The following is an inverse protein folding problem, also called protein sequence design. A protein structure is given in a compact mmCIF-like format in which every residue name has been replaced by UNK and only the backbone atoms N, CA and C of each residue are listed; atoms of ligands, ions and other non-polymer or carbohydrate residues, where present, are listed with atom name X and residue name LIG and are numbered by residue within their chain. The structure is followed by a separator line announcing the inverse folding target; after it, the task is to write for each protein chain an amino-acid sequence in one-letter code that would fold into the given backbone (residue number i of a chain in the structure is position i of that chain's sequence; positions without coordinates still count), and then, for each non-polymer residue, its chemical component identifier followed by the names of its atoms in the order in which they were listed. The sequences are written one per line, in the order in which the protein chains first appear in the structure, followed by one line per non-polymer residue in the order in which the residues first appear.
data_IF_095223741825
#
_entry.id   IF_095223741825
#
_cell.length_a   1.000
_cell.length_b   1.000
_cell.length_c   1.000
_cell.angle_alpha   90.00
_cell.angle_beta   90.00
_cell.angle_gamma   90.00
#
_symmetry.space_group_name_H-M   'P 1'
#
loop_
_entity.id
_entity.type
_entity.pdbx_description
1 polymer ?
#
# COMPACT_ATOMS: atom_id res chain seq x y z
N UNK A 1 -15.62 -5.93 5.87
CA UNK A 1 -14.42 -5.65 5.39
C UNK A 1 -13.26 -7.31 5.93
N UNK A 2 -12.45 -7.06 5.01
CA UNK A 2 -11.67 -8.32 5.25
C UNK A 2 -10.69 -8.13 6.07
N UNK A 3 -10.39 -9.20 6.75
CA UNK A 3 -9.22 -9.38 7.65
C UNK A 3 -7.54 -8.53 7.39
N UNK A 4 -6.85 -7.24 7.93
CA UNK A 4 -5.79 -7.37 7.79
C UNK A 4 -4.85 -8.36 7.80
N UNK A 5 -3.93 -8.64 6.90
CA UNK A 5 -2.85 -9.64 6.58
C UNK A 5 -1.86 -9.30 6.76
N UNK A 6 -1.07 -9.42 7.56
CA UNK A 6 0.26 -9.28 7.24
C UNK A 6 1.17 -9.75 5.90
N UNK A 7 2.02 -8.63 5.58
CA UNK A 7 2.75 -8.56 4.24
C UNK A 7 4.08 -8.60 4.56
N UNK A 8 4.97 -10.06 4.73
CA UNK A 8 5.70 -10.29 5.06
C UNK A 8 7.45 -9.46 4.22
N UNK A 9 7.12 -9.50 2.87
CA UNK A 9 7.74 -8.97 1.82
C UNK A 9 8.05 -7.48 2.20
N UNK A 10 7.14 -6.75 2.18
CA UNK A 10 6.91 -5.33 2.30
C UNK A 10 7.30 -4.97 3.84
N UNK A 11 7.36 -6.00 4.61
CA UNK A 11 7.59 -5.50 6.25
C UNK A 11 9.24 -5.78 6.32
N UNK A 12 9.48 -6.68 5.36
CA UNK A 12 11.29 -6.96 5.73
C UNK A 12 11.65 -5.63 4.64
N UNK A 13 11.51 -5.27 3.37
CA UNK A 13 11.70 -4.44 2.51
C UNK A 13 12.01 -2.76 3.01
N UNK A 14 10.75 -2.81 4.28
CA UNK A 14 10.98 -0.91 4.43
C UNK A 14 11.47 -1.31 5.98
N UNK A 15 11.36 -2.64 6.65
CA UNK A 15 11.64 -2.19 7.89
C UNK A 15 10.32 -1.83 9.25
N UNK A 16 9.21 -2.26 8.36
CA UNK A 16 8.01 -1.62 9.21
C UNK A 16 7.33 -2.78 9.01
N UNK A 17 6.45 -2.54 10.28
CA UNK A 17 5.23 -4.05 10.54
C UNK A 17 3.59 -3.76 9.13
N UNK A 18 3.76 -4.58 8.12
CA UNK A 18 3.20 -3.83 7.11
C UNK A 18 1.99 -4.35 6.90
N UNK A 19 0.74 -4.44 6.96
CA UNK A 19 -0.53 -5.28 6.90
C UNK A 19 -1.11 -4.92 5.38
N UNK A 20 -1.93 -5.94 5.14
CA UNK A 20 -2.69 -5.22 3.58
C UNK A 20 -4.04 -5.72 3.90
N UNK A 21 -5.07 -4.88 2.99
CA UNK A 21 -6.49 -5.63 3.03
C UNK A 21 -7.20 -4.86 1.95
N UNK A 22 -8.21 -5.86 1.25
CA UNK A 22 -9.20 -5.61 0.13
C UNK A 22 -10.52 -5.49 1.24
N UNK A 23 -11.10 -4.26 0.99
CA UNK A 23 -12.58 -3.87 1.32
C UNK A 23 -13.64 -3.87 0.55
N UNK A 24 -14.21 -5.37 0.18
CA UNK A 24 -15.27 -5.34 -0.63
C UNK A 24 -16.23 -4.74 -0.27
N UNK A 25 -16.92 -4.38 1.21
CA UNK A 25 -17.87 -3.93 1.91
C UNK A 25 -17.87 -2.67 2.55
N UNK A 26 -18.68 -2.71 3.67
CA UNK A 26 -17.86 -1.28 4.17
C UNK A 26 -17.13 -1.63 5.35
N UNK A 27 -16.32 -0.53 5.61
CA UNK A 27 -15.08 -0.16 6.39
C UNK A 27 -16.06 -0.01 7.83
N UNK A 28 -15.41 -1.18 8.34
CA UNK A 28 -15.76 -1.10 10.62
C UNK A 28 -14.76 -0.57 11.28
N UNK A 29 -14.52 0.79 11.28
CA UNK A 29 -13.45 1.49 11.84
C UNK A 29 -12.93 0.94 13.20
N UNK A 30 -13.96 0.41 14.21
CA UNK A 30 -13.84 -0.34 15.06
C UNK A 30 -12.98 -0.99 15.32
N UNK A 31 -13.18 -2.23 14.13
CA UNK A 31 -12.38 -3.63 13.98
C UNK A 31 -11.28 -3.23 13.55
N UNK A 32 -11.46 -2.21 12.61
CA UNK A 32 -9.87 -2.09 11.80
C UNK A 32 -8.87 -1.42 12.49
N UNK A 33 -9.35 -0.36 13.77
CA UNK A 33 -8.51 0.13 14.77
C UNK A 33 -7.85 -0.95 15.62
N UNK A 34 -8.74 -1.73 16.13
CA UNK A 34 -8.23 -3.05 16.87
C UNK A 34 -7.47 -3.76 16.31
N UNK A 35 -7.67 -4.14 15.27
CA UNK A 35 -6.13 -5.19 14.31
C UNK A 35 -5.35 -4.72 13.92
N UNK A 36 -5.08 -3.24 14.37
CA UNK A 36 -4.00 -2.56 13.75
C UNK A 36 -2.99 -2.07 15.40
N UNK A 37 -3.94 -2.45 16.69
CA UNK A 37 -3.42 -1.88 17.76
C UNK A 37 -3.16 -3.38 18.07
N UNK A 38 -3.53 -4.48 18.08
CA UNK A 38 -3.48 -6.14 18.21
C UNK A 38 -2.33 -6.03 17.74
N UNK A 39 -1.91 -6.15 16.50
CA UNK A 39 -0.63 -6.45 15.29
C UNK A 39 0.58 -5.57 15.45
N UNK A 40 0.44 -4.37 16.66
CA UNK A 40 1.35 -3.16 16.59
C UNK A 40 1.86 -2.77 15.01
N UNK A 41 0.45 -2.50 14.31
CA UNK A 41 0.70 -2.26 12.92
C UNK A 41 1.48 -0.97 12.62
N UNK A 42 2.55 -0.77 11.90
CA UNK A 42 3.11 0.76 11.38
C UNK A 42 2.12 1.55 10.53
N UNK A 43 1.94 0.40 9.11
CA UNK A 43 1.51 0.52 8.08
C UNK A 43 0.08 -0.26 7.94
N UNK A 44 -1.04 0.32 7.92
CA UNK A 44 -2.08 -0.68 7.04
C UNK A 44 -2.35 -0.20 5.79
N UNK A 45 -2.01 -0.80 4.46
CA UNK A 45 -2.55 -0.57 3.44
C UNK A 45 -3.75 -1.47 2.86
N UNK A 46 -4.97 -0.66 2.90
CA UNK A 46 -6.34 -0.67 2.25
C UNK A 46 -6.73 -0.35 0.87
N UNK A 47 -7.19 -1.28 0.55
CA UNK A 47 -7.71 -0.97 -1.10
C UNK A 47 -9.64 -0.78 -0.74
N UNK A 48 -9.96 0.53 -1.05
CA UNK A 48 -11.56 1.06 -0.75
C UNK A 48 -11.91 1.04 -2.56
N UNK A 49 -12.53 0.43 -2.65
CA UNK A 49 -13.50 0.58 -3.92
C UNK A 49 -14.08 1.88 -4.13
N UNK A 50 -13.78 2.97 -4.73
CA UNK A 50 -13.84 4.30 -5.09
C UNK A 50 -15.84 4.48 -4.64
N UNK A 51 -16.62 3.46 -5.13
CA UNK A 51 -18.34 3.46 -5.40
C UNK A 51 -18.33 3.77 -3.58
N UNK A 52 -17.56 3.58 -2.74
CA UNK A 52 -17.25 3.73 -1.46
C UNK A 52 -16.84 4.82 -0.72
N UNK A 53 -16.71 5.77 -1.65
CA UNK A 53 -15.78 7.29 -1.36
C UNK A 53 -16.14 8.01 -0.03
N UNK A 54 -17.43 7.77 0.68
CA UNK A 54 -17.45 7.73 2.11
C UNK A 54 -16.75 7.64 3.21
N UNK A 55 -16.52 5.92 2.89
CA UNK A 55 -15.89 5.63 4.01
C UNK A 55 -14.79 6.03 4.16
N UNK A 56 -14.11 6.97 3.14
CA UNK A 56 -12.74 7.54 4.08
C UNK A 56 -12.74 8.34 4.91
N UNK A 57 -14.22 9.50 5.04
CA UNK A 57 -14.06 10.06 6.32
C UNK A 57 -14.94 9.16 7.37
N UNK A 58 -15.07 7.55 7.40
CA UNK A 58 -15.02 6.61 8.51
C UNK A 58 -14.03 7.11 8.71
N UNK A 59 -12.43 6.47 8.20
CA UNK A 59 -10.81 6.30 8.77
C UNK A 59 -10.89 7.58 9.80
N UNK A 60 -11.74 9.00 9.51
CA UNK A 60 -11.35 9.86 10.78
C UNK A 60 -11.67 9.56 12.11
N UNK A 61 -12.27 8.71 11.79
CA UNK A 61 -12.68 7.84 13.24
C UNK A 61 -11.78 7.13 14.29
N UNK A 62 -10.97 6.51 13.15
CA UNK A 62 -9.78 5.97 13.90
C UNK A 62 -8.73 7.32 14.18
N UNK A 63 -9.06 8.30 14.14
CA UNK A 63 -8.04 9.56 14.08
C UNK A 63 -6.43 9.20 14.16
N UNK A 64 -6.21 8.43 13.61
CA UNK A 64 -4.58 7.85 13.01
C UNK A 64 -4.74 8.68 11.68
N UNK A 65 -3.16 9.23 11.19
CA UNK A 65 -2.71 9.79 9.97
C UNK A 65 -3.18 8.95 9.06
N UNK A 66 -3.96 9.20 7.94
CA UNK A 66 -3.60 8.48 6.76
C UNK A 66 -3.61 9.05 5.65
N UNK A 67 -3.39 9.01 4.47
CA UNK A 67 -3.13 9.19 3.11
C UNK A 67 -3.71 8.54 2.50
N UNK A 68 -4.37 9.15 1.08
CA UNK A 68 -4.80 8.37 -0.24
C UNK A 68 -3.77 8.40 -1.03
N UNK A 69 -3.04 7.37 -1.58
CA UNK A 69 -1.60 7.28 -1.79
C UNK A 69 -1.75 6.69 -3.76
N UNK A 70 -2.91 6.29 -3.54
CA UNK A 70 -3.02 6.07 -5.55
C UNK A 70 -4.83 5.45 -5.59
N UNK A 71 -5.11 5.92 -6.61
CA UNK A 71 -6.19 5.25 -7.25
C UNK A 71 -5.95 4.50 -8.62
N UNK A 72 -6.26 3.02 -8.01
CA UNK A 72 -6.34 2.15 -9.34
C UNK A 72 -7.43 1.71 -10.62
N UNK A 73 -7.23 1.69 -11.73
CA UNK A 73 -8.52 1.68 -12.33
C UNK A 73 -8.22 -0.38 -13.23
N UNK A 74 -9.41 -0.42 -12.74
CA UNK A 74 -9.38 -2.20 -13.33
C UNK A 74 -10.17 -1.91 -14.90
N UNK A 75 -9.37 -2.67 -15.87
CA UNK A 75 -10.33 -2.85 -17.46
C UNK A 75 -10.28 -4.25 -17.30
N UNK A 76 -11.49 -4.30 -18.17
CA UNK A 76 -11.64 -6.05 -18.43
C UNK A 76 -12.24 -6.01 -20.07
N UNK A 77 -11.72 -7.30 -20.84
CA UNK A 77 -12.08 -7.69 -22.13
C UNK A 77 -12.33 -8.69 -22.11
N UNK A 78 -13.50 -9.45 -22.89
CA UNK A 78 -13.98 -10.59 -23.19
C UNK A 78 -13.05 -10.77 -24.19
N UNK A 79 -12.39 -11.83 -24.03
CA UNK A 79 -11.21 -12.29 -25.24
C UNK A 79 -11.86 -13.91 -25.72
N UNK A 80 -12.42 -14.21 -25.19
CA UNK A 80 -13.71 -15.54 -25.86
C UNK A 80 -13.98 -15.78 -27.06
N UNK A 81 -13.31 -16.59 -27.92
CA UNK A 81 -13.43 -16.67 -29.64
C UNK A 81 -12.93 -15.36 -30.31
N UNK A 82 -11.89 -14.87 -29.81
CA UNK A 82 -11.57 -13.85 -30.58
C UNK A 82 -10.14 -14.35 -31.39
N UNK A 83 -10.22 -14.51 -32.72
CA UNK A 83 -9.51 -14.82 -33.59
C UNK A 83 -8.33 -14.36 -33.49
N UNK A 84 -7.11 -15.26 -33.91
CA UNK A 84 -5.77 -14.45 -33.58
C UNK A 84 -5.44 -13.13 -34.14
N UNK A 85 -5.29 -12.21 -33.71
CA UNK A 85 -4.82 -11.18 -34.19
C UNK A 85 -3.51 -10.94 -34.56
N UNK A 86 -3.08 -9.97 -35.78
CA UNK A 86 -1.50 -9.63 -36.14
C UNK A 86 -1.12 -8.68 -35.73
N UNK A 87 0.57 -8.92 -35.09
CA UNK A 87 1.12 -7.84 -34.60
C UNK A 87 1.07 -6.68 -35.93
N UNK A 88 1.01 -5.36 -35.40
CA UNK A 88 1.82 -4.45 -36.28
C UNK A 88 3.13 -4.33 -36.60
N UNK A 89 4.25 -4.25 -35.56
CA UNK A 89 5.56 -4.33 -35.63
C UNK A 89 5.73 -5.85 -35.81
N UNK A 90 6.62 -6.06 -37.17
CA UNK A 90 6.74 -7.71 -37.71
C UNK A 90 7.92 -8.17 -37.53
N UNK A 91 8.91 -6.60 -36.92
CA UNK A 91 10.15 -7.09 -36.49
C UNK A 91 10.63 -6.85 -34.81
N UNK A 92 9.58 -7.27 -34.06
CA UNK A 92 9.49 -7.91 -32.29
C UNK A 92 9.30 -9.13 -32.19
N UNK A 93 10.65 -9.52 -31.29
CA UNK A 93 10.33 -10.98 -30.97
C UNK A 93 9.58 -11.04 -29.44
N UNK A 94 8.91 -12.26 -29.48
CA UNK A 94 8.96 -12.44 -27.85
C UNK A 94 9.13 -13.49 -27.07
N UNK A 95 10.27 -13.28 -26.11
CA UNK A 95 10.84 -14.62 -25.65
C UNK A 95 10.37 -14.82 -24.53
N UNK A 96 10.21 -15.20 -24.35
CA UNK A 96 9.66 -16.37 -22.90
C UNK A 96 10.75 -16.30 -21.80
N UNK A 97 10.64 -15.60 -20.56
CA UNK A 97 11.63 -15.06 -19.56
C UNK A 97 11.99 -16.38 -18.76
N UNK A 98 13.19 -16.79 -18.46
CA UNK A 98 13.29 -17.91 -17.69
C UNK A 98 14.65 -16.96 -16.91
N UNK A 99 14.94 -18.04 -15.65
CA UNK A 99 15.86 -17.04 -14.66
C UNK A 99 17.25 -16.98 -14.63
N UNK A 100 17.49 -17.14 -16.09
CA UNK A 100 18.83 -17.17 -16.77
C UNK A 100 18.72 -15.45 -17.62
N UNK A 101 17.51 -15.23 -17.94
CA UNK A 101 16.73 -13.69 -17.91
C UNK A 101 17.20 -12.67 -17.03
N UNK A 102 16.94 -12.62 -15.71
CA UNK A 102 17.22 -11.79 -14.98
C UNK A 102 17.69 -10.79 -14.94
N UNK A 103 19.37 -10.94 -15.74
CA UNK A 103 20.19 -9.46 -16.01
C UNK A 103 19.08 -8.60 -16.85
N UNK A 104 18.85 -9.43 -18.06
CA UNK A 104 17.81 -8.39 -19.00
C UNK A 104 16.65 -7.55 -18.51
N UNK A 105 15.91 -8.62 -17.86
CA UNK A 105 15.01 -8.05 -16.97
C UNK A 105 15.06 -6.74 -15.84
N UNK A 106 16.18 -7.13 -15.42
CA UNK A 106 16.36 -6.09 -14.35
C UNK A 106 16.61 -4.77 -15.03
N UNK A 107 17.61 -4.52 -15.99
CA UNK A 107 18.01 -3.62 -16.79
C UNK A 107 16.58 -2.75 -17.16
N UNK A 108 15.79 -3.94 -18.28
CA UNK A 108 14.42 -2.86 -18.84
C UNK A 108 13.68 -2.20 -17.31
N UNK A 109 13.48 -3.24 -16.24
CA UNK A 109 12.86 -2.84 -15.53
C UNK A 109 12.87 -1.41 -14.71
N UNK A 110 14.49 -1.38 -14.41
CA UNK A 110 15.03 -0.20 -13.77
C UNK A 110 14.80 1.42 -15.08
N UNK A 111 14.62 0.69 -16.34
CA UNK A 111 14.79 1.75 -17.23
C UNK A 111 13.15 2.42 -17.26
N UNK A 112 12.48 1.30 -17.20
CA UNK A 112 11.05 1.90 -17.29
C UNK A 112 10.20 2.40 -16.06
N UNK A 113 10.88 1.62 -14.96
CA UNK A 113 9.78 2.06 -13.78
C UNK A 113 10.73 2.66 -12.56
N UNK A 114 11.91 3.06 -12.97
CA UNK A 114 12.93 3.65 -11.89
C UNK A 114 12.72 4.81 -11.45
N UNK A 115 11.91 5.64 -12.38
CA UNK A 115 11.17 7.01 -12.30
C UNK A 115 9.74 6.76 -12.14
N UNK A 116 8.90 5.68 -11.99
CA UNK A 116 7.72 5.36 -11.94
C UNK A 116 6.67 5.63 -10.87
N UNK A 117 6.01 6.70 -10.44
CA UNK A 117 5.33 7.09 -8.65
C UNK A 117 4.07 6.27 -8.72
N UNK A 118 4.43 5.22 -7.67
CA UNK A 118 3.25 4.53 -7.42
C UNK A 118 3.07 4.73 -6.03
N UNK A 119 2.09 4.29 -5.44
CA UNK A 119 1.15 4.38 -3.58
C UNK A 119 2.39 4.56 -3.14
N UNK A 120 3.48 3.17 -2.75
CA UNK A 120 4.95 3.55 -2.39
C UNK A 120 5.38 4.84 -2.25
N UNK A 121 5.80 5.07 -3.35
CA UNK A 121 6.70 6.45 -3.40
C UNK A 121 5.83 7.58 -2.99
N UNK A 122 4.46 7.66 -2.83
CA UNK A 122 3.92 8.55 -2.22
C UNK A 122 3.66 8.79 -0.60
N UNK A 123 3.94 7.79 0.00
CA UNK A 123 4.34 7.68 1.20
C UNK A 123 5.94 8.17 1.78
N UNK A 124 5.92 9.13 2.86
CA UNK A 124 7.23 9.66 3.12
C UNK A 124 7.82 8.08 3.94
N UNK A 125 7.19 7.89 4.50
CA UNK A 125 7.72 6.28 5.58
C UNK A 125 8.75 5.18 4.08
N UNK A 126 8.27 5.07 3.25
CA UNK A 126 8.62 4.31 2.27
C UNK A 126 10.17 5.14 1.95
N UNK A 127 11.02 3.76 1.80
CA UNK A 127 12.44 4.23 1.05
C UNK A 127 12.32 4.05 -0.46
N UNK A 128 12.35 5.07 -1.18
CA UNK A 128 12.35 5.62 -2.74
C UNK A 128 13.40 4.44 -3.41
N UNK A 129 14.36 4.19 -2.91
CA UNK A 129 15.32 3.25 -3.38
C UNK A 129 14.82 1.53 -3.41
N UNK A 130 14.25 1.10 -2.17
CA UNK A 130 13.45 0.26 -1.68
C UNK A 130 12.35 -0.13 -2.99
N UNK A 131 11.71 0.86 -3.03
CA UNK A 131 10.05 1.13 -4.10
C UNK A 131 10.73 0.46 -5.58
N UNK A 132 11.71 0.81 -6.03
CA UNK A 132 12.00 0.28 -7.33
C UNK A 132 12.88 -1.53 -7.38
N UNK A 133 13.00 -1.67 -6.05
CA UNK A 133 13.75 -2.83 -6.20
C UNK A 133 12.01 -4.07 -5.82
N UNK A 134 11.13 -3.74 -5.26
CA UNK A 134 10.28 -4.42 -5.21
C UNK A 134 9.32 -4.87 -6.86
N UNK A 135 9.75 -3.95 -7.78
CA UNK A 135 9.02 -4.35 -9.05
C UNK A 135 10.02 -5.29 -9.50
N UNK A 136 11.61 -5.47 -9.09
CA UNK A 136 12.18 -5.95 -9.39
C UNK A 136 12.13 -7.60 -9.05
N UNK A 137 12.14 -7.71 -7.36
CA UNK A 137 11.28 -8.65 -6.80
C UNK A 137 9.89 -9.63 -8.07
N UNK A 138 9.11 -8.58 -7.90
CA UNK A 138 7.78 -8.82 -8.65
C UNK A 138 7.90 -9.47 -10.02
N UNK A 139 8.93 -8.46 -10.65
CA UNK A 139 8.97 -9.36 -12.18
C UNK A 139 9.67 -10.73 -11.99
N UNK A 140 10.53 -10.85 -11.40
CA UNK A 140 11.65 -12.10 -11.48
C UNK A 140 10.78 -13.40 -10.79
N UNK A 141 9.05 -13.25 -10.13
CA UNK A 141 9.15 -14.22 -9.47
C UNK A 141 7.67 -14.79 -11.08
N UNK A 142 7.84 -14.07 -11.74
CA UNK A 142 6.79 -14.26 -13.08
C UNK A 142 7.80 -14.85 -14.11
N UNK A 143 9.28 -14.76 -14.05
CA UNK A 143 10.28 -15.41 -15.27
C UNK A 143 10.59 -16.87 -13.83
N UNK A 144 10.24 -17.44 -13.08
CA UNK A 144 10.26 -18.13 -12.26
C UNK A 144 9.31 -19.47 -12.93
N UNK A 145 9.66 -20.47 -12.28
CA UNK A 145 8.57 -22.01 -12.96
C UNK A 145 7.64 -22.21 -12.06
N UNK A 146 6.52 -21.40 -12.90
CA UNK A 146 5.57 -21.32 -12.06
C UNK A 146 4.38 -21.63 -13.62
N UNK A 147 3.20 -22.71 -13.53
CA UNK A 147 2.57 -22.43 -14.72
C UNK A 147 1.49 -21.64 -14.90
N UNK A 148 1.39 -21.05 -13.79
CA UNK A 148 0.21 -20.13 -14.14
C UNK A 148 0.87 -18.23 -14.15
N UNK A 149 2.05 -18.48 -14.45
CA UNK A 149 2.26 -16.86 -14.70
C UNK A 149 3.77 -16.85 -15.87
N UNK A 150 3.95 -15.95 -16.31
CA UNK A 150 4.49 -15.95 -17.61
C UNK A 150 4.57 -14.51 -17.67
N UNK A 151 6.45 -14.23 -18.24
CA UNK A 151 6.96 -12.99 -18.28
C UNK A 151 7.69 -13.65 -20.02
N UNK A 152 7.67 -12.41 -20.70
CA UNK A 152 8.12 -12.37 -22.05
C UNK A 152 9.22 -11.15 -21.82
N UNK A 153 10.34 -11.09 -22.63
CA UNK A 153 11.00 -10.33 -22.52
C UNK A 153 10.31 -9.96 -24.43
N UNK A 154 10.22 -8.60 -24.86
CA UNK A 154 10.01 -8.21 -25.72
C UNK A 154 11.46 -7.64 -26.72
N UNK A 155 11.99 -8.22 -28.18
CA UNK A 155 13.16 -7.78 -28.42
C UNK A 155 12.79 -7.17 -29.20
N UNK A 156 13.75 -6.47 -29.98
CA UNK A 156 14.07 -5.80 -31.52
C UNK A 156 15.25 -5.97 -31.63
N UNK A 157 15.83 -5.94 -32.88
CA UNK A 157 17.43 -6.81 -33.39
C UNK A 157 18.40 -6.74 -32.14
N UNK A 158 17.86 -7.88 -31.53
CA UNK A 158 18.59 -8.22 -30.35
C UNK A 158 18.83 -7.74 -29.15
N UNK A 159 18.02 -6.36 -29.06
CA UNK A 159 18.09 -5.71 -27.61
C UNK A 159 16.62 -5.68 -27.09
N UNK A 160 16.61 -5.76 -25.70
CA UNK A 160 15.69 -5.75 -25.10
C UNK A 160 14.90 -4.51 -25.04
N UNK A 161 13.53 -4.71 -25.53
CA UNK A 161 12.76 -3.32 -25.51
C UNK A 161 11.77 -2.94 -24.75
N UNK A 162 11.68 -3.77 -23.99
CA UNK A 162 10.22 -4.41 -22.99
C UNK A 162 9.97 -5.44 -22.62
N UNK A 163 9.05 -5.31 -21.41
CA UNK A 163 8.51 -7.03 -21.19
C UNK A 163 7.10 -6.87 -21.24
N UNK A 164 6.63 -8.41 -20.55
CA UNK A 164 4.88 -8.54 -20.35
C UNK A 164 5.01 -9.49 -19.12
N UNK A 165 4.17 -9.36 -18.23
CA UNK A 165 4.10 -10.34 -16.97
C UNK A 165 2.38 -10.19 -17.13
N UNK A 166 1.69 -11.69 -17.25
CA UNK A 166 0.34 -12.10 -16.88
C UNK A 166 0.74 -13.16 -16.02
N UNK A 167 -0.95 -13.62 -15.37
CA UNK A 167 -1.07 -14.78 -15.00
C UNK A 167 -2.58 -15.57 -14.93
N UNK A 168 -2.02 -16.47 -15.42
CA UNK A 168 -3.97 -17.53 -15.27
C UNK A 168 -4.19 -17.80 -14.19
N UNK A 169 -5.74 -17.23 -13.96
CA UNK A 169 -6.80 -17.59 -13.13
C UNK A 169 -7.08 -18.99 -13.22
N UNK A 170 -7.77 -19.03 -12.46
CA UNK A 170 -8.84 -20.68 -11.99
C UNK A 170 -10.13 -20.48 -12.50
N UNK A 171 -10.51 -19.09 -12.67
CA UNK A 171 -11.85 -18.42 -13.03
C UNK A 171 -11.82 -18.55 -14.73
N UNK A 172 -11.19 -18.73 -15.03
CA UNK A 172 -11.25 -18.37 -16.95
C UNK A 172 -10.36 -17.06 -17.28
N UNK A 173 -9.65 -16.32 -16.30
CA UNK A 173 -9.22 -15.27 -16.66
C UNK A 173 -7.78 -15.16 -16.85
N UNK A 174 -7.33 -14.12 -17.75
CA UNK A 174 -5.71 -13.88 -17.90
C UNK A 174 -5.55 -12.36 -17.20
N UNK A 175 -4.49 -12.21 -16.26
CA UNK A 175 -4.64 -10.97 -15.61
C UNK A 175 -3.14 -10.50 -15.85
N UNK A 176 -3.03 -9.11 -17.02
CA UNK A 176 -1.73 -8.60 -16.65
C UNK A 176 -1.50 -7.94 -15.60
N UNK A 177 -0.13 -8.09 -15.38
CA UNK A 177 0.75 -7.89 -13.77
C UNK A 177 1.44 -6.84 -13.95
N UNK A 178 2.31 -6.74 -14.99
CA UNK A 178 3.24 -5.66 -15.34
C UNK A 178 3.59 -5.54 -16.56
N UNK A 179 3.96 -4.25 -17.46
CA UNK A 179 4.25 -3.97 -18.76
C UNK A 179 5.03 -2.97 -18.46
N UNK A 180 5.73 -2.92 -19.42
CA UNK A 180 7.12 -2.13 -19.70
C UNK A 180 7.13 -1.79 -21.40
N UNK A 181 7.55 -0.69 -21.40
CA UNK A 181 8.55 -0.52 -22.52
C UNK A 181 9.28 0.73 -23.02
N UNK A 182 10.55 0.25 -23.06
CA UNK A 182 11.86 1.38 -22.94
C UNK A 182 11.21 2.71 -23.45
N UNK A 183 11.48 4.00 -22.83
CA UNK A 183 11.43 4.99 -22.97
C UNK A 183 11.42 5.51 -24.32
N UNK A 184 12.70 4.92 -25.27
CA UNK A 184 13.17 5.35 -26.36
C UNK A 184 12.60 4.69 -27.71
N UNK A 185 11.41 4.31 -26.87
CA UNK A 185 10.71 2.83 -28.16
C UNK A 185 9.25 3.63 -28.00
N UNK A 186 8.55 4.21 -26.90
CA UNK A 186 7.22 4.90 -26.51
C UNK A 186 6.54 5.41 -28.15
N UNK A 187 5.22 5.29 -28.28
CA UNK A 187 4.21 6.20 -28.95
C UNK A 187 4.52 4.99 -30.04
N UNK A 188 5.47 4.23 -30.63
CA UNK A 188 5.59 3.25 -32.08
C UNK A 188 4.85 1.95 -32.13
N UNK A 189 3.77 2.10 -30.89
CA UNK A 189 2.72 0.95 -30.82
C UNK A 189 3.39 -0.50 -30.65
N UNK A 190 4.01 -0.51 -29.65
CA UNK A 190 4.93 -1.75 -29.17
C UNK A 190 3.96 -2.36 -28.03
N UNK A 191 3.23 -1.18 -27.21
CA UNK A 191 2.38 -1.85 -26.27
C UNK A 191 1.09 -2.03 -26.45
N UNK A 192 0.35 -1.74 -28.03
CA UNK A 192 -0.26 -2.39 -28.63
C UNK A 192 -0.50 -3.66 -28.92
N UNK A 193 1.41 -3.87 -29.57
CA UNK A 193 1.32 -5.35 -30.39
C UNK A 193 1.87 -6.23 -28.58
N UNK A 194 2.29 -5.51 -27.32
CA UNK A 194 2.57 -6.66 -26.05
C UNK A 194 0.89 -6.87 -26.01
N UNK A 195 0.21 -6.40 -25.76
CA UNK A 195 -1.18 -6.64 -25.55
C UNK A 195 -2.10 -7.67 -26.31
N UNK A 196 -1.90 -7.43 -27.77
CA UNK A 196 -2.59 -8.42 -29.17
C UNK A 196 -1.91 -9.66 -28.80
N UNK A 197 -0.48 -9.47 -28.74
CA UNK A 197 0.56 -10.68 -28.32
C UNK A 197 -0.16 -11.93 -26.72
N UNK A 198 -0.39 -11.17 -25.73
CA UNK A 198 -1.10 -11.44 -24.40
C UNK A 198 -1.92 -12.10 -24.38
N UNK A 199 -3.03 -12.05 -25.88
CA UNK A 199 -4.57 -11.66 -25.72
C UNK A 199 -4.62 -13.31 -26.28
N UNK A 200 -3.48 -13.41 -27.78
CA UNK A 200 -3.45 -14.35 -28.88
C UNK A 200 -2.95 -15.70 -27.73
N UNK A 201 -1.53 -15.12 -27.03
CA UNK A 201 -1.05 -16.65 -26.01
C UNK A 201 -1.78 -16.66 -25.08
N UNK A 202 -2.97 -16.34 -24.39
CA UNK A 202 -4.20 -16.63 -23.60
C UNK A 202 -5.23 -17.18 -24.18
N UNK A 203 -5.26 -17.31 -25.14
CA UNK A 203 -6.21 -18.04 -25.73
C UNK A 203 -5.83 -19.62 -26.21
N UNK A 204 -4.83 -18.88 -27.35
CA UNK A 204 -3.95 -20.27 -27.83
C UNK A 204 -3.31 -21.13 -26.52
N UNK A 205 -3.11 -20.96 -25.28
CA UNK A 205 -2.68 -21.93 -24.15
C UNK A 205 -3.51 -22.19 -23.54
N UNK A 206 -4.76 -21.59 -23.12
CA UNK A 206 -5.91 -22.22 -22.45
C UNK A 206 -7.24 -21.56 -23.14
N UNK A 207 -8.17 -22.55 -23.77
CA UNK A 207 -9.49 -22.32 -24.05
C UNK A 207 -10.40 -21.71 -23.63
N UNK A 208 -10.23 -22.22 -21.95
CA UNK A 208 -11.39 -21.99 -21.40
C UNK A 208 -10.69 -20.38 -20.47
N UNK A 209 -9.77 -19.41 -21.58
CA UNK A 209 -9.86 -17.90 -20.76
C UNK A 209 -10.81 -17.45 -21.59
N UNK A 210 -11.84 -16.65 -21.17
CA UNK A 210 -13.07 -15.91 -21.57
C UNK A 210 -12.33 -14.50 -21.45
N UNK A 211 -11.99 -13.97 -20.48
CA UNK A 211 -11.65 -12.27 -19.85
C UNK A 211 -10.35 -12.36 -19.89
N UNK A 212 -10.01 -10.91 -19.83
CA UNK A 212 -8.45 -10.63 -19.93
C UNK A 212 -8.84 -9.39 -18.47
N UNK A 213 -7.85 -9.31 -17.94
CA UNK A 213 -8.29 -8.12 -16.78
C UNK A 213 -6.80 -7.22 -16.96
N UNK A 214 -6.65 -6.15 -16.73
CA UNK A 214 -5.66 -5.29 -16.17
C UNK A 214 -5.73 -4.35 -15.43
N UNK A 215 -4.89 -3.55 -14.86
CA UNK A 215 -4.85 -2.97 -13.84
C UNK A 215 -3.92 -1.71 -13.96
N UNK A 216 -4.10 -0.78 -13.57
CA UNK A 216 -2.70 0.63 -13.91
C UNK A 216 -3.50 1.52 -12.80
N UNK A 217 -2.99 2.84 -12.26
CA UNK A 217 -3.07 4.13 -11.72
C UNK A 217 -3.83 4.74 -12.78
N UNK A 218 -4.88 5.34 -12.05
CA UNK A 218 -5.83 6.19 -12.75
C UNK A 218 -5.26 7.05 -13.81
N UNK A 219 -4.09 8.07 -13.49
CA UNK A 219 -3.10 9.02 -13.83
C UNK A 219 -2.65 8.41 -15.14
N UNK A 220 -2.35 7.37 -14.97
CA UNK A 220 -2.20 6.72 -15.89
C UNK A 220 -2.72 6.62 -17.33
N UNK A 221 -3.24 7.55 -18.05
CA UNK A 221 -3.84 8.07 -18.93
C UNK A 221 -3.59 7.89 -20.63
N UNK A 222 -2.22 7.70 -20.78
CA UNK A 222 -1.57 7.00 -22.06
C UNK A 222 -1.90 5.16 -22.24
N UNK A 223 -1.79 4.36 -21.00
CA UNK A 223 -2.05 3.46 -21.09
C UNK A 223 -3.06 2.87 -21.03
N UNK A 224 -4.44 4.08 -20.66
CA UNK A 224 -5.37 3.97 -20.57
C UNK A 224 -6.20 3.92 -21.87
N UNK A 225 -6.05 4.76 -22.82
CA UNK A 225 -6.00 4.68 -23.82
C UNK A 225 -6.14 3.87 -24.85
N UNK A 226 -4.88 3.49 -24.65
CA UNK A 226 -4.51 2.37 -25.41
C UNK A 226 -5.38 0.99 -25.81
N UNK A 227 -5.77 0.66 -24.27
CA UNK A 227 -6.61 -0.63 -23.54
C UNK A 227 -8.17 -0.02 -24.34
N UNK A 228 -8.76 0.77 -23.63
CA UNK A 228 -10.03 1.60 -24.72
C UNK A 228 -9.75 1.57 -26.04
N UNK A 229 -8.80 1.36 -26.76
CA UNK A 229 -8.55 1.46 -28.24
C UNK A 229 -8.47 0.12 -28.44
N UNK A 230 -8.16 -0.75 -27.70
CA UNK A 230 -8.01 -2.56 -28.14
C UNK A 230 -9.88 -2.99 -27.34
N UNK A 231 -10.47 -2.13 -27.16
CA UNK A 231 -12.04 -3.02 -26.75
C UNK A 231 -11.84 -3.29 -25.42
N UNK A 232 -10.96 -2.82 -24.29
CA UNK A 232 -11.14 -3.21 -22.89
C UNK A 232 -12.40 -2.15 -22.52
N UNK A 233 -12.70 -2.04 -21.42
CA UNK A 233 -13.82 -1.53 -20.78
C UNK A 233 -13.45 -1.33 -19.06
N UNK A 234 -13.17 -0.19 -18.77
CA UNK A 234 -13.09 0.24 -17.04
C UNK A 234 -14.34 -0.28 -16.60
N UNK A 235 -14.07 -1.31 -15.57
CA UNK A 235 -14.98 -2.11 -14.81
C UNK A 235 -14.87 -1.62 -13.31
N UNK A 236 -13.81 -1.68 -12.88
CA UNK A 236 -14.04 -0.29 -11.41
C UNK A 236 -12.96 0.22 -11.02
N UNK A 237 -12.68 1.01 -10.04
CA UNK A 237 -11.75 1.67 -9.58
C UNK A 237 -11.69 1.46 -8.02
N UNK A 238 -10.37 1.57 -7.49
CA UNK A 238 -10.02 1.50 -6.02
C UNK A 238 -9.24 2.39 -5.50
N UNK A 239 -9.60 2.95 -4.79
CA UNK A 239 -8.41 3.75 -3.72
C UNK A 239 -7.47 3.05 -3.20
N UNK A 240 -6.16 3.04 -2.87
CA UNK A 240 -4.90 2.65 -2.09
C UNK A 240 -5.34 3.66 -1.09
N UNK A 241 -5.81 3.46 0.19
CA UNK A 241 -5.16 3.91 1.73
C UNK A 241 -3.82 3.61 2.34
N UNK A 242 -2.94 4.63 2.78
CA UNK A 242 -2.60 4.02 3.74
C UNK A 242 -2.50 4.83 5.15
N UNK A 243 -2.98 4.09 6.13
CA UNK A 243 -2.78 4.74 7.61
C UNK A 243 -1.40 4.14 8.16
N UNK A 244 -0.80 5.16 8.76
CA UNK A 244 0.44 5.21 9.08
C UNK A 244 0.26 5.42 10.71
N UNK A 245 0.42 4.55 11.38
CA UNK A 245 -0.06 3.78 12.84
C UNK A 245 1.53 4.33 13.35
N UNK A 246 2.09 3.53 12.64
CA UNK A 246 3.56 3.86 13.03
C UNK A 246 3.60 3.54 14.70
N UNK A 247 2.91 2.39 15.32
CA UNK A 247 3.39 1.71 16.51
C UNK A 247 4.94 1.26 17.17
N UNK A 248 5.53 0.78 16.30
CA UNK A 248 6.76 0.45 16.57
C UNK A 248 8.10 0.65 15.95
N UNK A 249 7.91 1.79 14.68
CA UNK A 249 8.96 2.71 14.15
C UNK A 249 9.01 3.74 15.07
N UNK A 250 10.38 3.59 15.71
CA UNK A 250 11.29 4.97 16.03
C UNK A 250 12.61 5.13 15.10
N UNK A 251 13.04 6.44 15.17
CA UNK A 251 14.45 6.98 14.48
C UNK A 251 15.41 7.54 15.98
N UNK A 252 14.53 7.95 16.92
CA UNK A 252 15.36 7.79 18.53
C UNK A 252 14.59 6.57 19.12
N UNK A 253 15.35 6.98 20.34
CA UNK A 253 15.29 5.84 21.51
C UNK A 253 14.18 6.00 22.12
N UNK A 254 13.23 4.68 22.34
CA UNK A 254 11.96 4.85 22.97
C UNK A 254 12.10 4.88 24.07
N UNK A 255 11.18 5.45 25.41
CA UNK A 255 11.39 5.43 26.78
C UNK A 255 9.76 5.24 26.97
N UNK A 256 9.63 4.86 28.57
CA UNK A 256 8.36 4.58 29.20
C UNK A 256 8.28 5.10 30.66
N UNK A 257 7.44 5.72 30.89
CA UNK A 257 7.50 6.18 31.98
C UNK A 257 5.65 5.78 32.92
N UNK A 258 6.19 5.26 34.03
CA UNK A 258 4.68 5.01 34.25
C UNK A 258 3.96 5.67 34.97
N UNK A 259 2.74 6.19 35.11
CA UNK A 259 1.61 7.24 35.50
C UNK A 259 0.74 6.47 36.46
N UNK A 260 0.39 7.10 37.87
CA UNK A 260 -0.99 6.29 38.28
C UNK A 260 -1.62 7.90 38.67
N UNK A 261 -2.88 7.62 37.71
CA UNK A 261 -3.69 9.01 37.22
C UNK A 261 -4.75 9.00 39.15
N UNK A 262 -4.20 9.84 40.09
CA UNK A 262 -4.50 9.92 41.01
C UNK A 262 -6.17 10.89 41.52
N UNK A 263 -6.92 10.08 42.19
CA UNK A 263 -8.21 10.80 42.24
C UNK A 263 -8.70 11.36 43.36
N UNK A 264 -9.47 12.40 43.08
CA UNK A 264 -10.11 12.87 44.72
C UNK A 264 -11.10 12.58 44.52
N UNK A 265 -11.64 12.38 45.85
CA UNK A 265 -13.03 11.93 46.04
C UNK A 265 -14.21 12.58 45.94
N UNK A 266 -14.98 11.90 45.22
CA UNK A 266 -15.93 13.17 43.61
C UNK A 266 -15.23 13.34 42.94
N UNK A 267 -15.30 12.84 41.63
CA UNK A 267 -15.90 12.98 40.17
C UNK A 267 -15.41 11.81 39.19
N UNK A 268 -16.56 11.27 39.35
CA UNK A 268 -16.72 10.34 37.89
C UNK A 268 -15.93 8.83 37.27
N UNK A 269 -15.51 7.77 38.00
CA UNK A 269 -14.85 6.38 37.69
C UNK A 269 -13.90 6.58 36.09
N UNK A 270 -14.19 7.70 35.07
CA UNK A 270 -13.71 8.13 34.11
C UNK A 270 -13.23 9.70 33.60
N UNK A 271 -11.88 9.22 33.70
CA UNK A 271 -11.45 10.43 33.33
C UNK A 271 -11.33 11.19 32.46
N UNK A 272 -10.96 12.12 32.06
CA UNK A 272 -11.40 12.85 30.43
C UNK A 272 -9.91 12.64 29.84
N UNK A 273 -9.74 12.31 28.72
CA UNK A 273 -8.24 12.07 28.16
C UNK A 273 -7.42 12.68 28.45
N UNK A 274 -7.88 14.67 27.98
CA UNK A 274 -8.32 15.96 28.13
C UNK A 274 -7.57 16.23 29.99
N UNK A 275 -7.68 15.74 30.65
CA UNK A 275 -7.45 15.58 32.07
C UNK A 275 -6.08 14.99 32.41
N UNK A 276 -6.24 14.08 31.85
CA UNK A 276 -4.55 13.29 31.64
C UNK A 276 -3.79 13.50 31.02
N UNK A 277 -3.96 13.95 30.11
CA UNK A 277 -2.82 14.62 29.25
C UNK A 277 -2.44 16.42 30.02
N UNK A 278 -3.31 16.94 30.68
CA UNK A 278 -2.68 18.35 31.31
C UNK A 278 -1.79 17.75 32.54
N UNK A 279 -2.21 16.42 33.20
CA UNK A 279 -1.24 15.93 34.48
C UNK A 279 0.12 15.51 33.92
N UNK A 280 -0.08 14.70 32.40
CA UNK A 280 1.22 14.75 31.71
C UNK A 280 2.18 15.94 31.74
N UNK A 281 1.14 16.77 30.65
CA UNK A 281 1.92 18.05 30.82
C UNK A 281 2.80 18.66 31.97
N UNK A 282 2.03 18.86 33.14
CA UNK A 282 2.39 19.15 33.90
C UNK A 282 3.68 18.56 34.85
N UNK A 283 3.86 17.07 35.05
CA UNK A 283 5.01 16.12 35.30
C UNK A 283 5.96 16.77 34.77
N UNK A 284 5.84 16.81 33.27
CA UNK A 284 7.39 16.81 32.54
C UNK A 284 7.86 18.16 32.58
N UNK A 285 7.21 19.22 33.25
CA UNK A 285 7.61 20.56 33.30
C UNK A 285 8.00 20.77 32.02
N UNK A 286 7.03 20.49 30.55
CA UNK A 286 6.93 21.13 29.59
C UNK A 286 6.69 22.46 29.36
N UNK A 287 7.57 23.42 29.65
CA UNK A 287 6.64 24.57 29.08
C UNK A 287 6.08 24.78 28.25
N UNK A 288 5.93 23.94 27.41
CA UNK A 288 5.57 23.63 25.75
C UNK A 288 4.52 22.63 25.74
N UNK A 289 3.29 22.96 25.10
CA UNK A 289 2.12 22.47 25.38
C UNK A 289 1.70 21.36 24.39
N UNK A 290 1.99 19.92 24.81
CA UNK A 290 1.62 18.99 24.09
C UNK A 290 0.24 18.71 23.71
N UNK A 291 -1.26 19.52 24.43
CA UNK A 291 -2.30 19.42 24.32
C UNK A 291 -3.05 20.71 23.63
N UNK A 292 -2.49 21.91 23.39
CA UNK A 292 -2.98 23.22 23.20
C UNK A 292 -3.12 23.55 21.58
N UNK A 293 -2.25 22.89 20.75
CA UNK A 293 -1.89 23.26 19.19
C UNK A 293 -1.56 22.23 18.00
N UNK A 294 -2.85 21.62 17.23
CA UNK A 294 -2.26 21.07 16.29
C UNK A 294 -2.42 19.52 16.32
N UNK A 295 -3.01 18.80 17.87
CA UNK A 295 -2.68 16.95 18.32
C UNK A 295 -3.67 16.55 17.67
N UNK A 296 -3.76 15.22 16.99
CA UNK A 296 -4.52 14.37 17.20
C UNK A 296 -4.73 13.33 17.92
N UNK A 297 -6.35 13.15 18.55
CA UNK A 297 -6.05 12.27 19.67
C UNK A 297 -6.77 11.05 19.28
N UNK A 298 -6.51 10.46 19.60
CA UNK A 298 -7.45 9.21 19.71
C UNK A 298 -7.84 8.33 20.97
N UNK A 299 -9.08 8.71 21.20
CA UNK A 299 -9.47 8.53 22.38
C UNK A 299 -9.75 6.37 22.01
N UNK A 300 -9.01 5.34 22.53
CA UNK A 300 -9.44 3.99 22.35
C UNK A 300 -10.63 3.43 23.03
N UNK A 301 -10.09 4.11 24.67
CA UNK A 301 -11.00 3.40 26.06
C UNK A 301 -11.36 4.08 26.99
N UNK A 302 -11.94 4.63 27.99
CA UNK A 302 -11.42 5.45 28.61
C UNK A 302 -10.46 4.88 30.10
N UNK A 303 -10.14 5.98 30.34
CA UNK A 303 -9.01 6.08 31.48
C UNK A 303 -9.66 6.06 32.69
N UNK A 304 -9.29 5.54 33.89
CA UNK A 304 -9.62 5.71 34.89
C UNK A 304 -8.60 5.36 35.96
N UNK A 305 -9.13 6.33 37.33
CA UNK A 305 -8.18 6.93 38.49
C UNK A 305 -7.94 5.80 39.22
N UNK A 306 -6.73 5.26 39.81
CA UNK A 306 -6.30 4.83 40.47
C UNK A 306 -5.71 3.88 40.19
N UNK A 307 -5.55 3.43 38.80
CA UNK A 307 -5.01 3.03 37.73
C UNK A 307 -3.85 3.10 37.57
N UNK A 308 -2.89 1.77 37.25
CA UNK A 308 -1.30 2.47 37.05
C UNK A 308 -1.59 2.55 34.95
N UNK A 309 -0.44 3.02 34.51
CA UNK A 309 -0.06 3.40 32.77
C UNK A 309 0.85 3.28 32.55
N UNK A 310 0.74 2.67 31.61
CA UNK A 310 2.59 3.01 31.27
C UNK A 310 2.61 3.81 29.60
N UNK A 311 3.48 4.76 29.83
CA UNK A 311 3.35 5.97 28.72
C UNK A 311 4.43 5.85 28.14
N UNK A 312 4.24 5.12 26.52
CA UNK A 312 4.97 4.89 25.84
C UNK A 312 5.32 5.83 24.61
N UNK A 313 6.40 6.39 24.89
CA UNK A 313 7.13 7.73 23.76
C UNK A 313 7.70 7.01 22.64
N UNK A 314 7.41 7.29 21.48
CA UNK A 314 8.58 6.68 20.40
C UNK A 314 8.05 7.72 19.28
N UNK A 315 9.34 7.73 18.55
CA UNK A 315 9.89 9.05 17.32
C UNK A 315 9.63 8.42 16.15
N UNK A 316 8.61 8.33 15.23
CA UNK A 316 8.65 7.83 13.84
C UNK A 316 9.47 8.82 13.16
N UNK A 317 9.96 9.79 13.55
CA UNK A 317 10.34 10.22 12.05
C UNK A 317 11.45 11.63 13.17
N UNK A 318 12.14 12.30 12.59
CA UNK A 318 12.78 13.44 13.13
C UNK A 318 12.25 14.74 13.74
N UNK A 319 11.40 14.31 12.96
CA UNK A 319 9.65 15.38 13.12
C UNK A 319 8.48 15.36 13.87
N UNK A 320 8.27 14.11 14.21
CA UNK A 320 6.96 13.61 14.84
C UNK A 320 7.22 12.30 15.88
N UNK A 321 6.07 12.79 17.02
CA UNK A 321 6.30 11.91 17.91
C UNK A 321 5.00 11.12 18.11
N UNK A 322 4.74 10.07 19.19
CA UNK A 322 3.61 9.20 19.18
C UNK A 322 3.94 9.02 20.77
N UNK A 323 2.65 9.20 21.70
CA UNK A 323 2.72 8.89 22.71
C UNK A 323 1.64 7.68 22.54
N UNK A 324 1.70 6.44 23.12
CA UNK A 324 0.79 5.53 23.87
C UNK A 324 0.73 5.00 24.55
N UNK A 325 -0.68 5.13 25.52
CA UNK A 325 -0.91 5.36 26.68
C UNK A 325 -1.46 3.71 26.86
N UNK A 326 -0.83 2.55 27.52
CA UNK A 326 -1.35 1.02 27.94
C UNK A 326 -1.75 1.23 29.33
N UNK A 327 -2.35 -0.33 29.99
CA UNK A 327 -2.38 -0.19 31.07
C UNK A 327 -1.03 -1.42 31.06
N UNK A 328 -1.09 -2.26 32.56
CA UNK A 328 -0.06 -3.76 32.14
C UNK A 328 -0.10 -4.53 31.75
N UNK A 329 -1.14 -5.00 30.81
CA UNK A 329 -1.17 -5.96 30.29
C UNK A 329 -1.05 -5.35 28.45
N UNK A 330 -0.90 -4.24 28.51
CA UNK A 330 0.22 -3.35 27.19
C UNK A 330 -1.61 -3.05 26.18
N UNK A 331 -3.00 -3.12 26.68
CA UNK A 331 -3.25 -2.84 26.52
C UNK A 331 -3.66 -1.26 26.31
N UNK A 332 -3.95 -0.77 24.78
CA UNK A 332 -3.89 1.00 24.82
C UNK A 332 -5.27 1.29 24.77
N UNK A 333 -5.19 2.55 25.53
CA UNK A 333 -6.70 3.08 25.81
C UNK A 333 -6.53 4.19 25.15
N UNK A 334 -5.03 4.90 24.98
CA UNK A 334 -5.03 6.45 23.89
C UNK A 334 -3.57 6.38 22.96
N UNK A 335 -3.93 6.98 21.40
CA UNK A 335 -2.83 7.18 21.21
C UNK A 335 -2.70 8.94 20.86
N UNK A 336 -1.69 9.54 20.94
CA UNK A 336 -1.44 11.02 20.34
C UNK A 336 -0.42 11.49 19.72
N UNK A 337 -0.52 11.93 18.64
CA UNK A 337 0.35 11.93 17.50
C UNK A 337 0.87 14.03 17.54
N UNK A 338 2.45 13.77 17.56
CA UNK A 338 2.96 15.36 17.81
C UNK A 338 3.45 15.73 17.18
N UNK A 339 4.27 17.00 17.20
CA UNK A 339 5.47 17.55 16.23
C UNK A 339 6.34 17.57 17.14
N UNK A 340 7.90 17.49 17.14
CA UNK A 340 8.86 17.27 18.02
C UNK A 340 8.96 18.80 17.81
N UNK A 341 9.17 19.83 16.64
CA UNK A 341 9.44 21.20 16.93
C UNK A 341 8.93 22.07 18.09
N UNK A 342 7.65 21.65 18.49
CA UNK A 342 6.73 22.11 19.54
C UNK A 342 7.46 21.50 21.09
N UNK A 343 8.55 20.39 21.32
CA UNK A 343 8.52 19.53 22.12
C UNK A 343 10.51 19.67 22.65
N UNK A 344 11.02 20.30 21.68
CA UNK A 344 12.38 20.76 22.00
C UNK A 344 12.87 22.09 22.26
N UNK A 345 11.45 23.17 22.28
CA UNK A 345 11.97 24.72 22.19
C UNK A 345 12.51 25.52 23.31
#
# INVERSE_FOLDING_TARGET
MSDLIYHNIDSQRFGLVIYRAESSEELNTQYLLNQILDNNIDIAIIRIPTIHLSQLYKLQRTAMPFIVADTLAYYTKNIKGLGRKELKNKDLEFKKAGVEDHHDLNAIVKETFGGYINHYRMNPFFDNQHVTDGYLDWMRSYAENDPDRVCWLIKRNGKTIGFSTFNFQTEGWAKGILYGVSPSERGSGIFTDIMTFAQNYAVEEREEIEQMETITQIENVAVQKVWVSDGFVLNHTSNTVHIDAMLTKSVFDTFTIPLIIQGHDSDTPKVSNRHILKQINWQFDFKQNMVTQNHRFVNINSLHVDVEYQLHFSFPTGSKGLLRVTDEEDKTYVLVYFDLKHFLA
#
